data_IF_884748550599
#
_entry.id   IF_884748550599
#
_cell.length_a   1.000
_cell.length_b   1.000
_cell.length_c   1.000
_cell.angle_alpha   90.00
_cell.angle_beta   90.00
_cell.angle_gamma   90.00
#
_symmetry.space_group_name_H-M   'P 1'
#
loop_
_entity.id
_entity.type
_entity.pdbx_description
1 polymer ?
#
# COMPACT_ATOMS: atom_id res chain seq x y z
N UNK A 1 10.70 -0.55 8.66
CA UNK A 1 9.90 -1.13 9.34
C UNK A 1 9.29 -2.50 8.36
N UNK A 2 9.53 -2.05 7.03
CA UNK A 2 9.26 -3.26 5.95
C UNK A 2 9.59 -4.70 6.28
N UNK A 3 10.64 -4.70 6.22
CA UNK A 3 11.35 -5.84 6.55
C UNK A 3 11.38 -6.50 7.87
N UNK A 4 11.09 -5.72 8.98
CA UNK A 4 10.84 -6.10 10.04
C UNK A 4 9.57 -6.90 10.39
N UNK A 5 8.51 -6.36 9.41
CA UNK A 5 7.12 -6.95 9.57
C UNK A 5 6.99 -8.02 8.65
N UNK A 6 7.76 -8.23 7.42
CA UNK A 6 8.00 -9.41 6.67
C UNK A 6 8.72 -10.68 8.05
N UNK A 7 9.78 -10.04 7.86
CA UNK A 7 10.64 -11.33 9.17
C UNK A 7 9.39 -11.70 10.41
N UNK A 8 8.75 -10.80 10.86
CA UNK A 8 7.75 -11.07 11.87
C UNK A 8 6.70 -12.17 11.55
N UNK A 9 6.35 -11.82 10.00
CA UNK A 9 5.20 -12.72 9.58
C UNK A 9 6.03 -14.05 9.42
N UNK A 10 7.06 -13.78 8.75
CA UNK A 10 7.86 -15.30 8.35
C UNK A 10 7.89 -16.50 9.91
N UNK A 11 8.70 -15.79 10.86
CA UNK A 11 8.84 -16.11 12.11
C UNK A 11 7.73 -16.97 12.71
N UNK A 12 6.57 -16.20 13.09
CA UNK A 12 5.03 -16.64 12.75
C UNK A 12 4.73 -17.56 12.19
N UNK A 13 4.52 -17.87 10.79
CA UNK A 13 5.05 -18.50 10.19
C UNK A 13 5.49 -19.91 10.39
N UNK A 14 6.31 -19.99 10.91
CA UNK A 14 7.42 -21.11 11.10
C UNK A 14 6.74 -21.56 12.85
N UNK A 15 6.42 -20.84 13.40
CA UNK A 15 6.37 -21.24 14.45
C UNK A 15 4.53 -22.10 14.37
N UNK A 16 3.78 -21.52 13.65
CA UNK A 16 2.57 -21.66 13.58
C UNK A 16 3.23 -23.34 13.05
N UNK A 17 3.83 -23.41 12.07
CA UNK A 17 4.33 -24.82 11.23
C UNK A 17 4.38 -25.82 12.11
N UNK A 18 5.58 -25.49 13.33
CA UNK A 18 6.38 -26.53 14.65
C UNK A 18 5.51 -26.83 15.40
N UNK A 19 3.83 -25.85 15.93
CA UNK A 19 3.25 -25.84 16.68
C UNK A 19 2.15 -27.14 16.25
N UNK A 20 1.95 -27.14 14.68
CA UNK A 20 1.11 -28.24 14.36
C UNK A 20 1.83 -29.61 14.25
N UNK A 21 3.07 -29.35 13.78
CA UNK A 21 3.77 -30.71 13.59
C UNK A 21 3.82 -31.47 15.29
N UNK A 22 4.10 -30.82 16.10
CA UNK A 22 4.43 -30.82 17.30
C UNK A 22 2.84 -31.54 18.09
N UNK A 23 1.66 -30.84 17.88
CA UNK A 23 0.34 -31.27 18.40
C UNK A 23 -0.47 -32.21 16.84
N UNK A 24 0.49 -32.88 16.16
CA UNK A 24 -0.48 -33.65 15.17
C UNK A 24 -1.35 -34.48 15.63
N UNK A 25 -1.06 -35.24 16.82
CA UNK A 25 -1.59 -36.69 17.29
C UNK A 25 -3.15 -36.12 17.86
N UNK A 26 -3.14 -34.90 18.38
CA UNK A 26 -4.13 -33.82 18.99
C UNK A 26 -4.67 -33.19 17.59
N UNK A 27 -4.41 -32.84 16.73
CA UNK A 27 -4.85 -32.42 15.65
C UNK A 27 -5.30 -33.55 14.63
N UNK A 28 -5.28 -34.45 14.64
CA UNK A 28 -6.12 -35.37 13.94
C UNK A 28 -7.16 -36.38 14.77
N UNK A 29 -7.98 -35.84 15.77
CA UNK A 29 -8.67 -36.43 16.56
C UNK A 29 -10.07 -35.85 15.34
N UNK A 30 -10.76 -36.96 15.04
CA UNK A 30 -11.90 -36.66 14.31
C UNK A 30 -12.79 -35.85 15.59
N UNK A 31 -13.29 -34.92 15.16
CA UNK A 31 -14.10 -33.54 15.43
C UNK A 31 -15.47 -33.88 15.13
N UNK A 32 -16.64 -34.11 15.51
CA UNK A 32 -18.03 -33.87 15.03
C UNK A 32 -18.23 -32.46 15.01
N UNK A 33 -18.23 -31.68 14.22
CA UNK A 33 -18.39 -30.39 14.27
C UNK A 33 -20.18 -29.64 13.94
N UNK A 34 -20.86 -29.71 14.94
CA UNK A 34 -22.21 -28.94 14.68
C UNK A 34 -22.51 -28.10 14.74
N UNK A 35 -22.91 -27.35 13.82
CA UNK A 35 -23.21 -25.78 13.54
C UNK A 35 -24.40 -25.77 13.66
N UNK A 36 -25.50 -25.66 14.79
CA UNK A 36 -26.75 -25.26 14.96
C UNK A 36 -27.21 -23.85 14.76
N UNK A 37 -27.73 -23.73 13.49
CA UNK A 37 -28.08 -22.41 13.13
C UNK A 37 -29.89 -22.67 13.74
N UNK A 38 -30.20 -21.89 14.62
CA UNK A 38 -31.25 -21.57 15.59
C UNK A 38 -32.27 -21.14 14.45
N UNK A 39 -31.93 -20.39 13.53
CA UNK A 39 -33.42 -20.18 12.21
C UNK A 39 -33.44 -20.82 11.52
N UNK A 40 -32.62 -22.12 11.31
CA UNK A 40 -32.83 -23.03 9.79
C UNK A 40 -32.64 -24.02 10.59
N UNK A 41 -33.92 -25.03 10.53
CA UNK A 41 -33.79 -26.39 10.68
C UNK A 41 -33.43 -27.36 10.06
N UNK A 42 -31.78 -27.04 9.51
CA UNK A 42 -31.48 -28.05 8.91
C UNK A 42 -30.00 -27.47 9.90
N UNK A 43 -30.32 -29.28 10.67
CA UNK A 43 -29.13 -29.92 11.24
C UNK A 43 -27.81 -30.62 10.42
N UNK A 44 -26.59 -29.41 10.32
CA UNK A 44 -25.32 -30.02 9.12
C UNK A 44 -25.16 -30.95 10.34
N UNK A 45 -25.44 -32.22 10.16
CA UNK A 45 -24.84 -32.88 10.69
C UNK A 45 -23.46 -33.41 9.72
N UNK A 46 -22.42 -32.69 10.15
CA UNK A 46 -20.96 -33.08 9.40
C UNK A 46 -20.52 -34.00 9.93
N UNK A 47 -19.67 -35.27 8.89
CA UNK A 47 -19.45 -36.08 9.08
C UNK A 47 -18.24 -35.80 10.04
N UNK A 48 -17.61 -36.85 10.47
CA UNK A 48 -16.68 -36.81 11.42
C UNK A 48 -15.23 -36.18 11.21
N UNK A 49 -15.07 -34.41 11.21
CA UNK A 49 -13.62 -34.03 10.23
C UNK A 49 -12.60 -33.93 11.41
N UNK A 50 -11.47 -34.50 11.24
CA UNK A 50 -10.33 -34.36 11.30
C UNK A 50 -9.74 -32.66 12.31
N UNK A 51 -9.62 -32.59 13.08
CA UNK A 51 -9.12 -30.77 13.67
C UNK A 51 -8.41 -30.21 13.00
N UNK A 52 -7.19 -31.08 12.37
CA UNK A 52 -6.42 -30.40 11.58
C UNK A 52 -7.27 -29.57 10.57
N UNK A 53 -8.41 -29.96 10.01
CA UNK A 53 -8.67 -29.49 8.50
C UNK A 53 -9.55 -28.15 8.63
N UNK A 54 -9.88 -27.93 9.97
CA UNK A 54 -10.64 -26.55 10.39
C UNK A 54 -9.56 -25.32 10.36
N UNK A 55 -8.43 -25.91 11.33
CA UNK A 55 -7.66 -24.96 11.18
C UNK A 55 -6.14 -24.61 10.09
N UNK A 56 -6.70 -25.28 9.30
CA UNK A 56 -6.20 -25.35 7.93
C UNK A 56 -7.03 -24.14 6.86
N UNK A 57 -8.15 -24.50 7.23
CA UNK A 57 -9.36 -23.18 6.95
C UNK A 57 -9.11 -21.55 7.51
N UNK A 58 -8.79 -21.86 8.98
CA UNK A 58 -9.05 -20.94 9.41
C UNK A 58 -7.67 -20.13 9.21
N UNK A 59 -6.58 -21.06 9.23
CA UNK A 59 -5.13 -20.60 8.41
C UNK A 59 -5.07 -19.96 7.23
N UNK A 60 -5.70 -20.16 6.11
CA UNK A 60 -5.76 -19.79 4.69
C UNK A 60 -6.52 -18.67 4.80
N UNK A 61 -7.91 -19.03 5.39
CA UNK A 61 -8.15 -17.85 5.47
C UNK A 61 -7.83 -15.95 6.11
N UNK A 62 -7.05 -16.83 7.28
CA UNK A 62 -5.70 -15.54 7.95
C UNK A 62 -5.24 -15.38 6.51
N UNK A 63 -4.27 -16.23 5.87
CA UNK A 63 -3.37 -15.80 5.08
C UNK A 63 -4.05 -14.77 4.28
N UNK A 64 -5.15 -15.17 3.68
CA UNK A 64 -6.04 -14.79 2.72
C UNK A 64 -5.96 -13.06 3.28
N UNK A 65 -6.49 -12.95 4.47
CA UNK A 65 -6.90 -11.06 5.45
C UNK A 65 -5.26 -10.57 5.24
N UNK A 66 -4.35 -11.29 5.72
CA UNK A 66 -3.00 -10.88 5.76
C UNK A 66 -2.50 -9.88 4.27
N UNK A 67 -2.75 -11.79 3.55
CA UNK A 67 -2.22 -10.86 1.83
C UNK A 67 -2.88 -9.69 1.62
N UNK A 68 -4.05 -9.52 1.78
CA UNK A 68 -5.18 -8.64 1.59
C UNK A 68 -4.98 -7.23 2.24
N UNK A 69 -4.54 -7.16 3.38
CA UNK A 69 -4.26 -6.09 4.28
C UNK A 69 -2.60 -5.14 3.65
N UNK A 70 -1.31 -6.30 3.26
CA UNK A 70 -0.63 -6.55 2.37
C UNK A 70 -0.87 -4.91 1.50
N UNK A 71 -1.28 -6.01 0.15
CA UNK A 71 -1.72 -5.14 -0.79
C UNK A 71 -2.30 -4.01 -0.39
N UNK A 72 -3.09 -3.83 0.92
CA UNK A 72 -3.89 -3.02 0.38
C UNK A 72 -2.80 -1.34 0.96
N UNK A 73 -1.73 -2.08 1.87
CA UNK A 73 -1.04 -1.50 2.44
C UNK A 73 0.10 -0.67 1.23
N UNK A 74 -0.15 -1.38 0.24
CA UNK A 74 1.29 -1.76 -1.04
C UNK A 74 0.64 -0.37 -1.76
N UNK A 75 -0.72 -0.58 -2.55
CA UNK A 75 -1.54 0.62 -2.98
C UNK A 75 -1.62 2.13 -2.32
N UNK A 76 -2.04 2.06 -0.81
CA UNK A 76 -1.53 2.88 -0.58
C UNK A 76 -0.49 4.17 -0.21
N UNK A 77 0.42 3.50 0.02
CA UNK A 77 2.31 3.77 -0.35
C UNK A 77 2.27 4.53 -1.90
N UNK A 78 1.06 3.76 -2.67
CA UNK A 78 1.28 3.73 -4.15
C UNK A 78 0.83 5.06 -4.45
N UNK A 79 0.18 5.10 -3.91
CA UNK A 79 -1.29 6.14 -3.82
C UNK A 79 -0.50 7.77 -3.73
N UNK A 80 -0.05 8.00 -2.40
CA UNK A 80 0.37 9.01 -1.91
C UNK A 80 2.08 9.29 -2.62
N UNK A 81 2.90 8.15 -3.30
CA UNK A 81 4.06 8.63 -3.20
C UNK A 81 3.46 9.33 -5.28
N UNK A 82 2.50 8.77 -5.53
CA UNK A 82 1.93 9.70 -7.02
C UNK A 82 1.61 10.80 -6.83
N UNK A 83 0.77 11.72 -5.53
CA UNK A 83 0.47 12.00 -5.17
C UNK A 83 1.53 13.78 -4.94
N UNK A 84 2.36 13.08 -3.87
CA UNK A 84 3.71 13.90 -3.95
C UNK A 84 4.49 14.07 -5.12
N UNK A 85 4.79 13.14 -6.16
CA UNK A 85 5.14 13.34 -7.74
C UNK A 85 4.54 14.99 -8.52
N UNK A 86 3.04 14.44 -8.29
CA UNK A 86 2.61 15.81 -8.97
C UNK A 86 2.69 16.90 -8.08
N UNK A 87 2.72 16.84 -7.32
CA UNK A 87 3.03 18.32 -6.17
C UNK A 87 4.44 19.07 -6.51
N UNK A 88 5.35 18.23 -6.21
CA UNK A 88 6.84 18.53 -6.58
C UNK A 88 6.53 19.01 -8.50
N UNK A 89 6.03 18.31 -9.05
CA UNK A 89 5.69 18.77 -10.87
C UNK A 89 5.32 19.76 -11.07
N UNK A 90 4.09 20.51 -10.24
CA UNK A 90 3.69 21.93 -10.22
C UNK A 90 4.59 22.20 -9.48
N UNK A 91 4.96 22.42 -8.64
CA UNK A 91 5.92 23.60 -7.76
C UNK A 91 7.17 23.58 -9.27
N UNK A 92 7.72 22.38 -9.70
CA UNK A 92 8.97 22.76 -10.87
C UNK A 92 8.45 23.80 -12.10
N UNK A 93 7.23 23.11 -12.38
CA UNK A 93 6.14 24.20 -13.62
C UNK A 93 5.92 25.47 -13.28
N UNK A 94 5.45 26.14 -12.18
CA UNK A 94 4.98 27.05 -11.47
C UNK A 94 6.62 28.21 -11.18
N UNK A 95 7.78 27.57 -10.43
CA UNK A 95 9.23 28.13 -10.44
C UNK A 95 10.00 28.14 -12.15
N UNK A 96 9.35 27.07 -12.97
CA UNK A 96 10.06 27.71 -14.64
C UNK A 96 9.40 28.60 -15.07
N UNK A 97 8.13 28.50 -14.73
CA UNK A 97 6.95 29.56 -15.46
C UNK A 97 7.70 31.50 -14.68
N UNK A 98 7.74 31.01 -13.42
CA UNK A 98 8.34 32.29 -12.65
C UNK A 98 9.81 32.53 -13.37
N UNK A 99 10.70 31.61 -13.57
CA UNK A 99 11.94 32.03 -14.11
C UNK A 99 11.94 32.39 -15.77
N UNK A 100 10.83 31.68 -16.58
CA UNK A 100 10.79 32.42 -17.52
C UNK A 100 10.17 33.15 -18.06
N UNK A 101 9.49 34.41 -16.76
CA UNK A 101 9.39 36.07 -16.72
C UNK A 101 10.51 36.76 -17.22
N UNK A 102 10.98 36.78 -18.63
CA UNK A 102 11.76 37.97 -18.82
C UNK A 102 11.25 39.13 -17.97
N UNK A 103 12.64 39.50 -17.13
CA UNK A 103 12.73 40.67 -16.56
C UNK A 103 13.07 41.57 -17.80
N UNK A 104 11.72 42.42 -17.98
CA UNK A 104 11.39 43.18 -19.33
C UNK A 104 12.49 44.06 -19.39
N UNK A 105 13.10 44.02 -20.57
CA UNK A 105 13.91 45.25 -20.05
C UNK A 105 13.36 46.49 -20.81
N UNK A 106 12.88 47.36 -19.90
CA UNK A 106 12.51 48.38 -20.06
C UNK A 106 13.11 49.08 -21.18
N UNK A 107 12.71 49.55 -22.34
CA UNK A 107 12.85 50.60 -23.40
C UNK A 107 13.58 51.71 -23.18
N UNK A 108 15.29 52.04 -23.02
CA UNK A 108 15.90 53.27 -22.57
C UNK A 108 15.34 54.08 -23.52
N UNK A 109 14.72 54.96 -22.82
CA UNK A 109 14.31 56.19 -24.05
C UNK A 109 15.78 56.93 -24.70
N UNK A 110 15.72 56.30 -26.07
CA UNK A 110 16.66 56.73 -26.82
C UNK A 110 17.06 58.38 -26.59
N UNK A 111 17.80 58.85 -26.30
CA UNK A 111 17.72 60.63 -26.00
C UNK A 111 17.86 60.78 -27.43
N UNK A 112 17.54 62.24 -27.68
CA UNK A 112 17.41 62.92 -28.90
C UNK A 112 18.68 62.82 -29.71
N UNK A 113 19.42 62.44 -30.87
CA UNK A 113 20.85 62.66 -31.16
C UNK A 113 21.26 64.18 -31.08
N UNK A 114 22.06 64.60 -30.28
CA UNK A 114 22.48 66.31 -30.58
C UNK A 114 23.13 66.34 -32.00
N UNK A 115 22.04 67.21 -32.40
CA UNK A 115 22.28 68.37 -33.18
C UNK A 115 23.39 68.59 -33.56
N UNK A 116 24.11 68.21 -34.73
CA UNK A 116 25.84 68.10 -35.09
C UNK A 116 25.59 69.34 -35.99
N UNK A 117 25.14 70.78 -35.61
CA UNK A 117 24.69 72.17 -36.27
C UNK A 117 26.05 72.30 -36.71
N UNK A 118 27.10 72.17 -38.04
CA UNK A 118 27.89 72.76 -38.72
C UNK A 118 28.31 73.95 -37.68
N UNK A 119 29.48 74.33 -37.66
CA UNK A 119 29.94 75.59 -37.65
C UNK A 119 31.66 75.55 -38.32
N UNK A 120 31.30 75.66 -39.50
CA UNK A 120 32.95 75.77 -40.29
C UNK A 120 33.27 77.33 -40.47
#
# INVERSE_FOLDING_TARGET
MRFLKALWLTVFFFCSLIFFIQNNDVLSQKMTLKFDFYYFDYVWTNTAVPFFFVILVAFVAGALVTLGYLVMDRMRLKMELSRCRRVVRKQEKELKKLRSIPLEPTPIPELPEAEKTNAA
#
